data_IF_172736446136
#
_entry.id   IF_172736446136
#
_cell.length_a   1.000
_cell.length_b   1.000
_cell.length_c   1.000
_cell.angle_alpha   90.00
_cell.angle_beta   90.00
_cell.angle_gamma   90.00
#
_symmetry.space_group_name_H-M   'P 1'
#
loop_
_entity.id
_entity.type
_entity.pdbx_description
1 polymer ?
#
# COMPACT_ATOMS: atom_id res chain seq x y z
N UNK A 1 -16.40 3.36 -22.00
CA UNK A 1 -16.41 2.94 -20.76
C UNK A 1 -15.16 2.91 -20.06
N UNK A 2 -15.05 3.69 -18.68
CA UNK A 2 -14.16 3.90 -18.47
C UNK A 2 -13.69 3.00 -16.88
N UNK A 3 -12.27 2.59 -17.05
CA UNK A 3 -11.96 1.86 -15.83
C UNK A 3 -11.69 2.63 -15.01
N UNK A 4 -11.93 2.67 -13.43
CA UNK A 4 -11.59 3.10 -12.18
C UNK A 4 -9.78 3.00 -12.56
N UNK A 5 -9.32 4.19 -12.01
CA UNK A 5 -7.52 4.23 -11.75
C UNK A 5 -7.25 3.60 -11.01
N UNK A 6 -6.57 2.34 -10.75
CA UNK A 6 -6.04 1.74 -10.01
C UNK A 6 -4.23 2.00 -9.52
N UNK A 7 -3.66 2.02 -8.77
CA UNK A 7 -2.04 1.74 -8.84
C UNK A 7 -1.62 0.92 -8.01
N UNK A 8 -0.58 0.25 -7.87
CA UNK A 8 0.45 -0.54 -6.67
C UNK A 8 1.26 -0.04 -5.87
N UNK A 9 0.77 0.33 -4.46
CA UNK A 9 2.12 0.65 -3.80
C UNK A 9 2.49 -0.74 -2.91
N UNK A 10 3.84 -0.50 -3.42
CA UNK A 10 4.27 -1.34 -2.48
C UNK A 10 4.93 -0.95 -1.12
N UNK A 11 4.71 -1.30 0.20
CA UNK A 11 5.14 -1.02 1.32
C UNK A 11 6.36 -1.84 2.57
N UNK A 12 7.68 -1.51 2.49
CA UNK A 12 8.15 -2.67 3.62
C UNK A 12 8.19 -2.11 4.94
N UNK A 13 7.83 -2.73 5.80
CA UNK A 13 7.22 -2.71 7.41
C UNK A 13 7.88 -3.20 8.10
N UNK A 14 8.37 -3.11 9.13
CA UNK A 14 8.81 -4.18 10.43
C UNK A 14 8.00 -5.19 10.90
N UNK A 15 7.58 -6.11 10.51
CA UNK A 15 6.47 -7.46 10.66
C UNK A 15 6.64 -7.25 12.50
N UNK A 16 5.11 -7.07 12.88
CA UNK A 16 4.94 -7.39 14.50
C UNK A 16 3.54 -7.51 14.14
N UNK A 17 3.28 -7.86 15.48
CA UNK A 17 1.83 -8.32 15.50
C UNK A 17 0.52 -7.43 14.89
N UNK A 18 1.06 -5.83 15.33
CA UNK A 18 0.07 -4.99 15.12
C UNK A 18 -0.04 -4.62 13.53
N UNK A 19 0.94 -5.23 13.35
CA UNK A 19 1.32 -4.32 11.41
C UNK A 19 0.11 -4.24 11.04
N UNK A 20 -0.55 -5.61 10.59
CA UNK A 20 -1.46 -5.56 10.02
C UNK A 20 -2.81 -4.51 10.11
N UNK A 21 -3.12 -4.76 11.11
CA UNK A 21 -3.80 -4.38 11.51
C UNK A 21 -4.28 -2.37 11.77
N UNK A 22 -2.65 -1.84 11.81
CA UNK A 22 -1.82 -0.78 11.34
C UNK A 22 -2.24 -0.14 10.23
N UNK A 23 -1.94 -1.27 9.15
CA UNK A 23 -2.16 -0.92 7.58
C UNK A 23 -3.58 -0.93 7.49
N UNK A 24 -4.33 -1.54 7.90
CA UNK A 24 -5.80 -1.84 7.63
C UNK A 24 -6.18 -0.77 7.89
N UNK A 25 -6.16 -0.22 8.83
CA UNK A 25 -6.55 1.31 10.19
C UNK A 25 -6.09 2.49 8.83
N UNK A 26 -5.34 2.27 8.46
CA UNK A 26 -4.40 3.90 7.61
C UNK A 26 -5.22 3.87 6.36
N UNK A 27 -5.43 2.09 5.87
CA UNK A 27 -6.24 2.31 4.68
C UNK A 27 -7.63 3.15 4.65
N UNK A 28 -8.41 2.73 6.04
CA UNK A 28 -9.49 2.88 6.21
C UNK A 28 -10.73 2.52 5.27
N UNK A 29 -11.71 3.60 4.73
CA UNK A 29 -12.67 2.91 4.04
C UNK A 29 -12.30 3.13 2.58
N UNK A 30 -11.06 3.58 2.23
CA UNK A 30 -10.57 3.65 0.99
C UNK A 30 -10.77 2.70 -0.14
N UNK A 31 -11.34 2.93 -1.18
CA UNK A 31 -11.38 1.04 -2.22
C UNK A 31 -10.04 0.83 -2.53
N UNK A 32 -10.21 -0.73 -1.99
CA UNK A 32 -8.86 -0.89 -2.54
C UNK A 32 -8.97 -2.49 -3.63
N UNK A 33 -8.44 -2.69 -5.02
CA UNK A 33 -8.32 -3.73 -5.36
C UNK A 33 -8.21 -5.06 -5.17
N UNK A 34 -7.05 -5.21 -4.05
CA UNK A 34 -6.05 -6.13 -3.68
C UNK A 34 -5.35 -5.49 -2.05
N UNK A 35 -4.83 -6.52 -1.85
CA UNK A 35 -3.98 -6.59 -0.87
C UNK A 35 -3.37 -7.61 -0.25
N UNK A 36 -1.93 -7.65 -0.42
CA UNK A 36 -0.97 -8.94 0.37
C UNK A 36 -0.32 -8.17 1.39
N UNK A 37 0.15 -8.77 2.06
CA UNK A 37 1.08 -8.60 3.15
C UNK A 37 2.05 -10.23 3.55
N UNK A 38 3.56 -9.98 3.55
CA UNK A 38 3.80 -10.99 2.82
C UNK A 38 4.91 -10.96 4.52
N UNK A 39 5.30 -11.66 5.29
CA UNK A 39 6.30 -11.54 6.36
C UNK A 39 7.64 -12.24 5.74
N UNK A 40 8.49 -11.87 5.92
CA UNK A 40 9.90 -12.51 5.61
C UNK A 40 10.97 -12.92 6.54
N UNK A 41 11.77 -13.90 6.70
CA UNK A 41 12.74 -14.09 7.55
C UNK A 41 13.06 -13.31 8.85
N UNK A 42 13.42 -11.91 7.68
CA UNK A 42 14.19 -10.98 8.36
C UNK A 42 13.18 -10.02 9.27
N UNK A 43 12.29 -10.68 10.04
CA UNK A 43 11.47 -9.90 10.31
C UNK A 43 11.03 -8.64 9.92
N UNK A 44 11.10 -8.41 8.63
CA UNK A 44 10.22 -7.54 7.88
C UNK A 44 8.87 -8.08 7.10
N UNK A 45 7.55 -7.27 6.73
CA UNK A 45 7.03 -7.45 5.73
C UNK A 45 7.09 -6.25 4.78
N UNK A 46 6.39 -7.57 3.34
CA UNK A 46 5.76 -6.41 2.56
C UNK A 46 4.63 -6.31 2.06
N UNK A 47 4.45 -5.29 2.22
CA UNK A 47 2.50 -4.52 1.44
C UNK A 47 2.04 -4.23 0.02
N UNK A 48 1.59 -5.36 -0.17
CA UNK A 48 1.35 -4.56 -1.72
C UNK A 48 -0.09 -3.99 -1.72
N UNK A 49 -0.30 -3.47 -2.03
CA UNK A 49 -2.38 -2.42 -2.24
C UNK A 49 -2.39 -2.11 -3.20
N UNK A 50 -3.24 -2.57 -4.05
CA UNK A 50 -4.37 -1.84 -5.34
C UNK A 50 -5.16 -0.92 -4.97
N UNK A 51 -4.86 0.28 -4.66
CA UNK A 51 -5.16 1.35 -4.35
C UNK A 51 -6.43 1.80 -5.53
N UNK A 52 -7.60 2.11 -5.61
CA UNK A 52 -8.27 2.72 -6.15
C UNK A 52 -8.63 4.22 -6.30
N UNK A 53 -8.45 4.81 -7.38
CA UNK A 53 -8.82 6.42 -7.59
C UNK A 53 -7.85 7.42 -8.25
N UNK A 54 -8.05 8.63 -8.04
CA UNK A 54 -7.42 9.35 -8.90
C UNK A 54 -6.03 9.50 -8.40
N UNK A 55 -4.96 10.04 -8.72
CA UNK A 55 -3.75 10.44 -8.10
C UNK A 55 -4.05 11.05 -6.68
N UNK A 56 -5.00 11.82 -6.64
CA UNK A 56 -4.70 12.59 -5.26
C UNK A 56 -5.27 11.64 -4.34
N UNK A 57 -6.17 10.85 -4.65
CA UNK A 57 -6.67 9.29 -3.25
C UNK A 57 -5.11 8.48 -3.61
N UNK A 58 -4.83 8.48 -4.77
CA UNK A 58 -3.37 7.50 -4.35
C UNK A 58 -2.49 8.02 -3.00
N UNK A 59 -2.52 9.27 -3.67
CA UNK A 59 -1.37 10.22 -2.84
C UNK A 59 -1.53 10.37 -1.39
N UNK A 60 -2.77 10.07 -0.98
CA UNK A 60 -3.63 10.42 0.26
C UNK A 60 -2.96 8.86 1.43
N UNK A 61 -3.39 8.20 0.56
CA UNK A 61 -3.09 6.98 1.13
C UNK A 61 -1.34 6.16 1.35
N UNK A 62 -0.75 6.77 -0.01
CA UNK A 62 0.40 6.53 0.13
C UNK A 62 1.38 7.36 1.49
N UNK A 63 0.71 8.59 1.62
CA UNK A 63 1.16 9.61 2.95
C UNK A 63 0.84 8.65 4.06
N UNK A 64 -0.34 8.28 4.14
CA UNK A 64 -0.84 7.89 5.22
C UNK A 64 -0.32 6.82 6.17
N UNK A 65 0.50 5.72 4.57
CA UNK A 65 1.32 4.42 5.19
C UNK A 65 2.64 5.31 5.33
N UNK A 66 2.94 5.93 5.40
CA UNK A 66 4.73 6.96 5.27
C UNK A 66 4.75 6.95 6.97
N UNK A 67 3.15 7.48 7.34
CA UNK A 67 3.82 8.04 8.56
C UNK A 67 3.36 6.65 9.93
N UNK A 68 3.02 5.65 9.54
CA UNK A 68 2.84 4.74 10.43
C UNK A 68 4.16 4.08 11.10
N UNK A 69 4.24 4.19 11.77
CA UNK A 69 5.36 3.61 13.30
C UNK A 69 5.83 1.99 12.22
N UNK A 70 7.31 2.08 12.09
CA UNK A 70 7.15 0.62 11.72
C UNK A 70 7.13 0.17 10.29
N UNK A 71 6.73 1.63 9.35
CA UNK A 71 6.95 1.65 8.07
C UNK A 71 8.09 1.94 7.96
N UNK A 72 9.18 1.06 6.85
CA UNK A 72 10.28 1.62 6.61
C UNK A 72 10.55 2.20 5.60
N UNK A 73 9.61 1.87 4.33
CA UNK A 73 9.60 2.57 2.72
C UNK A 73 8.17 2.35 2.20
N UNK A 74 7.86 3.31 1.18
CA UNK A 74 6.55 3.28 0.53
C UNK A 74 6.92 3.36 -0.66
N UNK A 75 7.10 2.72 -1.83
CA UNK A 75 7.51 2.57 -3.11
C UNK A 75 6.18 2.99 -4.33
N UNK A 76 6.12 3.65 -5.52
CA UNK A 76 4.93 3.33 -6.07
C UNK A 76 4.33 4.95 -6.24
N UNK A 77 3.64 5.11 -7.02
CA UNK A 77 2.51 3.97 -7.49
C UNK A 77 3.88 3.28 -8.35
N UNK A 78 3.74 1.64 -8.49
CA UNK A 78 4.70 1.06 -9.32
C UNK A 78 4.23 1.04 -10.60
N UNK A 79 5.21 1.42 -11.79
CA UNK A 79 5.47 1.49 -13.21
C UNK A 79 4.29 0.67 -13.51
N UNK A 80 3.29 0.70 -13.86
CA UNK A 80 2.75 -0.43 -14.51
C UNK A 80 2.70 0.12 -15.50
N UNK A 81 3.35 0.38 -15.38
CA UNK A 81 3.22 0.10 -16.79
C UNK A 81 3.17 -0.53 -17.06
N UNK A 82 3.14 -0.64 -17.74
CA UNK A 82 3.37 -0.84 -18.78
C UNK A 82 3.25 -0.94 -19.12
N UNK A 83 3.30 -1.50 -19.69
CA UNK A 83 3.07 -1.17 -20.69
C UNK A 83 3.46 -1.14 -21.38
N UNK A 84 2.69 -1.16 -21.92
CA UNK A 84 3.75 -1.48 -21.91
C UNK A 84 3.47 -1.88 -22.81
#
# INVERSE_FOLDING_TARGET
MTATPSVVLEATAVHDDAMLARVTSAIGLHPVGSFSYTPDEAGTATILIEVRGDERQQSRVRSRLQRLVGVLEVTGPAASRSTS
#
